data_IF_373448503207
#
_entry.id   IF_373448503207
#
_cell.length_a   1.000
_cell.length_b   1.000
_cell.length_c   1.000
_cell.angle_alpha   90.00
_cell.angle_beta   90.00
_cell.angle_gamma   90.00
#
_symmetry.space_group_name_H-M   'P 1'
#
loop_
_entity.id
_entity.type
_entity.pdbx_description
1 polymer ?
#
# COMPACT_ATOMS: atom_id res chain seq x y z
N UNK A 1 24.86 -6.32 -33.63
CA UNK A 1 23.52 -6.99 -32.57
C UNK A 1 23.86 -7.84 -31.61
N UNK A 2 23.75 -6.89 -30.63
CA UNK A 2 24.56 -7.91 -28.94
C UNK A 2 23.21 -9.42 -28.90
N UNK A 3 23.53 -10.17 -28.52
CA UNK A 3 23.01 -11.12 -27.70
C UNK A 3 22.41 -10.69 -26.87
N UNK A 4 20.84 -11.36 -25.89
CA UNK A 4 20.91 -10.83 -24.91
C UNK A 4 21.63 -11.11 -23.76
N UNK A 5 21.38 -10.97 -22.81
CA UNK A 5 22.59 -11.29 -21.46
C UNK A 5 21.67 -12.37 -20.66
N UNK A 6 22.47 -13.42 -19.80
CA UNK A 6 21.88 -14.41 -19.05
C UNK A 6 20.70 -14.23 -18.94
N UNK A 7 20.47 -13.09 -17.89
CA UNK A 7 19.11 -12.53 -17.22
C UNK A 7 18.00 -12.47 -18.20
N UNK A 8 18.63 -11.77 -19.19
CA UNK A 8 17.18 -11.41 -20.32
C UNK A 8 16.60 -12.55 -20.76
N UNK A 9 18.09 -13.79 -21.07
CA UNK A 9 17.63 -15.50 -21.26
C UNK A 9 16.74 -15.93 -20.88
N UNK A 10 16.87 -15.84 -19.46
CA UNK A 10 15.76 -16.00 -18.04
C UNK A 10 14.93 -15.79 -17.94
N UNK A 11 14.65 -14.50 -18.14
CA UNK A 11 13.53 -14.26 -18.26
C UNK A 11 12.37 -14.22 -19.07
N UNK A 12 13.35 -14.21 -20.40
CA UNK A 12 12.39 -14.87 -21.93
C UNK A 12 11.94 -16.30 -21.70
N UNK A 13 12.85 -17.44 -21.32
CA UNK A 13 12.56 -18.78 -20.94
C UNK A 13 11.34 -18.98 -20.28
N UNK A 14 11.30 -17.98 -18.57
CA UNK A 14 10.17 -18.01 -18.21
C UNK A 14 9.20 -17.77 -19.01
N UNK A 15 9.18 -16.52 -19.24
CA UNK A 15 7.64 -16.29 -20.46
C UNK A 15 6.72 -17.24 -21.03
N UNK A 16 8.40 -17.53 -22.01
CA UNK A 16 8.23 -18.52 -22.75
C UNK A 16 7.43 -19.97 -22.22
N UNK A 17 8.03 -20.16 -21.38
CA UNK A 17 7.53 -21.43 -20.40
C UNK A 17 6.09 -21.99 -20.11
N UNK A 18 5.54 -20.64 -19.68
CA UNK A 18 4.56 -20.05 -18.84
C UNK A 18 3.46 -19.84 -20.12
N UNK A 19 3.53 -19.34 -20.79
CA UNK A 19 3.17 -19.37 -22.40
C UNK A 19 2.28 -20.39 -22.95
N UNK A 20 3.66 -21.35 -22.13
CA UNK A 20 3.20 -22.85 -23.24
C UNK A 20 2.39 -23.58 -22.46
N UNK A 21 3.23 -23.49 -21.13
CA UNK A 21 1.98 -24.38 -20.10
C UNK A 21 1.37 -23.34 -19.14
N UNK A 22 0.06 -22.73 -19.72
CA UNK A 22 -0.80 -21.96 -18.55
C UNK A 22 -0.86 -22.77 -17.31
N UNK A 23 -1.49 -23.87 -17.37
CA UNK A 23 -1.90 -24.89 -15.88
C UNK A 23 -1.05 -25.16 -15.02
N UNK A 24 0.47 -25.09 -15.39
CA UNK A 24 1.35 -24.87 -14.57
C UNK A 24 1.26 -23.91 -12.97
N UNK A 25 0.17 -23.04 -13.11
CA UNK A 25 -0.05 -21.75 -11.98
C UNK A 25 -1.30 -22.81 -10.81
N UNK A 26 -2.04 -23.81 -11.53
CA UNK A 26 -3.03 -24.61 -10.96
C UNK A 26 -2.70 -25.52 -9.49
N UNK A 27 -1.24 -25.67 -9.36
CA UNK A 27 -1.47 -26.88 -8.48
C UNK A 27 -1.44 -26.28 -7.13
N UNK A 28 -1.62 -24.93 -6.54
CA UNK A 28 -0.78 -24.48 -4.89
C UNK A 28 -2.04 -23.42 -4.10
N UNK A 29 -2.97 -22.84 -5.27
CA UNK A 29 -4.22 -22.02 -5.17
C UNK A 29 -5.69 -22.06 -5.33
N UNK A 30 -6.64 -22.12 -4.39
CA UNK A 30 -8.02 -21.78 -4.86
C UNK A 30 -8.34 -20.63 -5.74
N UNK A 31 -8.82 -20.93 -6.49
CA UNK A 31 -9.32 -19.56 -8.44
C UNK A 31 -9.93 -18.98 -7.65
N UNK A 32 -10.10 -17.41 -7.97
CA UNK A 32 -10.24 -16.38 -8.43
C UNK A 32 -9.16 -15.24 -8.79
N UNK A 33 -9.36 -15.05 -10.25
CA UNK A 33 -8.87 -14.36 -11.42
C UNK A 33 -8.03 -14.60 -12.13
N UNK A 34 -8.57 -14.73 -13.57
CA UNK A 34 -7.57 -15.95 -14.55
C UNK A 34 -6.49 -14.90 -15.07
N UNK A 35 -5.97 -13.89 -14.62
CA UNK A 35 -5.30 -12.99 -15.33
C UNK A 35 -3.82 -12.11 -14.55
N UNK A 36 -4.41 -12.66 -13.27
CA UNK A 36 -3.21 -11.65 -12.79
C UNK A 36 -2.28 -13.33 -11.56
N UNK A 37 -2.80 -14.46 -12.02
CA UNK A 37 -1.88 -15.45 -11.27
C UNK A 37 -0.89 -15.70 -12.01
N UNK A 38 -0.89 -15.64 -13.51
CA UNK A 38 0.57 -15.93 -14.52
C UNK A 38 0.99 -15.15 -14.35
N UNK A 39 1.27 -13.77 -13.95
CA UNK A 39 2.06 -13.03 -13.68
C UNK A 39 2.68 -13.12 -12.84
N UNK A 40 2.21 -12.93 -11.47
CA UNK A 40 2.58 -13.40 -10.24
C UNK A 40 3.41 -14.39 -10.20
N UNK A 41 3.15 -15.63 -10.68
CA UNK A 41 3.65 -17.01 -10.92
C UNK A 41 5.01 -16.76 -11.86
N UNK A 42 4.95 -16.11 -12.34
CA UNK A 42 6.08 -15.56 -13.46
C UNK A 42 7.01 -14.83 -12.64
N UNK A 43 6.44 -13.42 -12.26
CA UNK A 43 7.56 -13.25 -11.20
C UNK A 43 8.04 -13.52 -9.92
N UNK A 44 7.37 -14.80 -9.21
CA UNK A 44 7.71 -15.67 -8.37
C UNK A 44 8.49 -16.48 -8.78
N UNK A 45 8.65 -17.39 -10.15
CA UNK A 45 9.52 -18.01 -10.69
C UNK A 45 11.33 -17.45 -10.83
N UNK A 46 11.23 -15.94 -11.30
CA UNK A 46 12.10 -14.88 -11.10
C UNK A 46 12.60 -15.28 -9.98
N UNK A 47 12.02 -14.71 -9.35
CA UNK A 47 12.88 -14.14 -7.71
C UNK A 47 12.91 -14.91 -6.89
N UNK A 48 12.99 -16.55 -7.23
CA UNK A 48 13.69 -17.50 -6.70
C UNK A 48 14.85 -17.38 -7.14
N UNK A 49 15.21 -16.77 -8.32
CA UNK A 49 16.84 -17.07 -8.90
C UNK A 49 17.13 -15.17 -9.20
N UNK A 50 16.83 -14.69 -9.61
CA UNK A 50 17.61 -12.75 -9.55
C UNK A 50 16.95 -12.46 -8.20
N UNK A 51 17.30 -11.25 -8.04
CA UNK A 51 16.89 -9.94 -7.29
C UNK A 51 15.76 -9.41 -8.15
N UNK A 52 15.13 -8.80 -7.33
CA UNK A 52 13.84 -8.02 -8.43
C UNK A 52 14.10 -6.51 -9.39
N UNK A 53 15.43 -6.14 -8.94
CA UNK A 53 15.98 -4.76 -9.51
C UNK A 53 16.63 -5.81 -10.54
N UNK A 54 17.16 -6.71 -11.23
CA UNK A 54 18.00 -7.10 -12.10
C UNK A 54 17.16 -7.86 -13.06
N UNK A 55 15.45 -8.70 -12.23
CA UNK A 55 14.52 -8.43 -13.05
C UNK A 55 14.10 -7.38 -13.78
N UNK A 56 13.85 -6.50 -13.30
CA UNK A 56 13.37 -5.12 -13.72
C UNK A 56 14.70 -4.76 -14.72
N UNK A 57 15.67 -4.94 -14.79
CA UNK A 57 16.66 -4.40 -15.72
C UNK A 57 16.60 -5.26 -16.73
N UNK A 58 16.66 -6.39 -16.28
CA UNK A 58 16.49 -7.22 -17.62
C UNK A 58 15.32 -7.34 -18.67
N UNK A 59 14.44 -6.98 -17.85
CA UNK A 59 12.71 -6.60 -18.77
C UNK A 59 12.97 -5.31 -19.52
N UNK A 60 12.86 -4.37 -19.10
CA UNK A 60 13.33 -3.11 -19.69
C UNK A 60 14.07 -2.94 -20.24
N UNK A 61 15.57 -3.79 -20.19
CA UNK A 61 16.71 -4.14 -21.54
C UNK A 61 15.85 -4.69 -22.58
N UNK A 62 15.02 -5.42 -22.60
CA UNK A 62 14.62 -6.77 -23.29
C UNK A 62 13.29 -5.39 -23.78
N UNK A 63 12.44 -4.84 -24.00
CA UNK A 63 11.31 -3.91 -24.41
C UNK A 63 12.31 -2.29 -24.90
N UNK A 64 13.62 -2.13 -24.28
CA UNK A 64 14.47 -0.84 -25.32
C UNK A 64 14.97 -1.45 -26.13
N UNK A 65 16.13 -2.05 -26.05
CA UNK A 65 17.18 -2.63 -27.09
C UNK A 65 16.37 -4.12 -27.99
N UNK A 66 15.62 -4.84 -27.83
CA UNK A 66 14.97 -6.04 -28.42
C UNK A 66 13.65 -6.15 -29.18
N UNK A 67 12.78 -5.10 -28.46
CA UNK A 67 11.06 -4.81 -29.38
C UNK A 67 11.10 -4.84 -30.16
N UNK A 68 11.75 -5.04 -31.61
CA UNK A 68 11.56 -5.59 -32.85
C UNK A 68 11.90 -6.81 -33.11
N UNK A 69 12.49 -7.40 -32.35
CA UNK A 69 12.31 -9.22 -32.20
C UNK A 69 11.31 -9.79 -31.17
N UNK A 70 10.79 -9.26 -30.65
CA UNK A 70 9.87 -9.80 -29.58
C UNK A 70 8.56 -10.11 -30.24
N UNK A 71 7.87 -10.75 -30.23
CA UNK A 71 6.35 -11.52 -30.48
C UNK A 71 5.44 -10.28 -29.58
N UNK A 72 3.99 -10.23 -30.35
CA UNK A 72 2.92 -9.24 -29.81
C UNK A 72 2.74 -9.79 -28.33
N UNK A 73 2.82 -11.14 -28.15
CA UNK A 73 2.37 -12.21 -26.93
C UNK A 73 3.53 -11.50 -25.67
N UNK A 74 4.73 -12.14 -25.93
CA UNK A 74 5.92 -11.77 -24.96
C UNK A 74 6.17 -10.31 -24.74
N UNK A 75 6.10 -9.29 -25.78
CA UNK A 75 6.17 -7.91 -25.46
C UNK A 75 5.12 -7.81 -24.66
N UNK A 76 3.62 -8.07 -24.78
CA UNK A 76 2.49 -7.53 -23.53
C UNK A 76 3.27 -8.57 -22.34
N UNK A 77 3.38 -9.14 -22.26
CA UNK A 77 3.81 -10.03 -21.16
C UNK A 77 4.67 -9.55 -20.33
N UNK A 78 5.99 -8.93 -21.07
CA UNK A 78 6.87 -8.20 -20.14
C UNK A 78 6.62 -6.62 -19.75
N UNK A 79 5.69 -5.88 -20.61
CA UNK A 79 5.49 -4.88 -20.09
C UNK A 79 4.28 -4.95 -19.39
N UNK A 80 3.22 -5.61 -18.71
CA UNK A 80 2.95 -6.16 -17.55
C UNK A 80 3.51 -6.30 -16.51
N UNK A 81 4.71 -7.33 -16.70
CA UNK A 81 5.74 -7.68 -15.48
C UNK A 81 5.86 -6.37 -15.04
N UNK A 82 7.04 -5.61 -16.16
CA UNK A 82 7.15 -4.01 -15.44
C UNK A 82 6.36 -3.60 -14.43
N UNK A 83 5.09 -2.97 -14.80
CA UNK A 83 4.27 -2.54 -14.19
C UNK A 83 3.62 -3.58 -13.03
N UNK A 84 3.66 -4.75 -13.30
CA UNK A 84 3.97 -5.45 -11.56
C UNK A 84 4.95 -5.01 -10.86
N UNK A 85 6.39 -5.19 -11.63
CA UNK A 85 7.39 -4.79 -10.50
C UNK A 85 7.34 -3.69 -9.66
N UNK A 86 6.95 -2.08 -10.55
CA UNK A 86 6.84 -1.33 -10.38
C UNK A 86 5.63 -0.68 -9.34
N UNK A 87 4.55 -1.35 -9.34
CA UNK A 87 3.60 -1.76 -8.03
C UNK A 87 3.94 -2.22 -6.82
N UNK A 88 5.20 -3.45 -7.02
CA UNK A 88 5.50 -3.72 -5.82
C UNK A 88 6.44 -2.68 -5.10
N UNK A 89 7.35 -2.37 -5.52
CA UNK A 89 7.95 -1.10 -5.39
C UNK A 89 7.62 -0.18 -4.41
N UNK A 90 6.63 0.11 -5.10
CA UNK A 90 5.72 1.05 -4.31
C UNK A 90 4.60 0.70 -3.14
N UNK A 91 4.33 -0.36 -2.89
CA UNK A 91 3.94 -1.10 -2.35
C UNK A 91 4.87 -1.44 -0.56
N UNK A 92 5.70 -2.10 -1.05
CA UNK A 92 7.55 -2.21 -0.16
C UNK A 92 7.61 -0.83 0.35
N UNK A 93 7.83 0.19 -0.28
CA UNK A 93 8.53 1.48 -0.06
C UNK A 93 7.50 2.29 0.50
N UNK A 94 5.93 2.06 0.81
CA UNK A 94 4.85 2.22 1.49
C UNK A 94 4.93 1.82 2.97
N UNK A 95 4.82 0.53 2.78
CA UNK A 95 5.22 -0.62 3.85
C UNK A 95 6.33 0.04 4.85
N UNK A 96 7.44 0.43 4.08
CA UNK A 96 8.73 0.54 4.98
C UNK A 96 8.79 2.04 5.36
N UNK A 97 8.45 2.91 4.40
CA UNK A 97 8.13 4.12 5.07
C UNK A 97 7.19 3.97 6.32
N UNK A 98 5.54 3.66 6.30
CA UNK A 98 4.76 3.28 7.30
C UNK A 98 6.00 2.63 8.72
N UNK A 99 5.91 1.75 8.29
CA UNK A 99 7.11 1.10 9.63
C UNK A 99 7.99 2.04 10.38
N UNK A 100 8.86 3.44 9.62
CA UNK A 100 9.81 4.28 9.79
C UNK A 100 9.39 5.11 10.79
N UNK A 101 8.10 5.04 10.03
CA UNK A 101 6.56 7.05 11.03
C UNK A 101 5.86 6.29 12.20
N UNK A 102 6.44 5.12 12.53
CA UNK A 102 5.51 4.80 13.88
C UNK A 102 4.75 5.29 14.89
N UNK A 103 6.04 6.43 15.11
CA UNK A 103 5.20 7.21 16.16
C UNK A 103 4.00 8.25 15.72
N UNK A 104 4.10 8.82 14.23
CA UNK A 104 3.48 9.42 13.89
C UNK A 104 2.15 8.52 13.30
N UNK A 105 1.82 7.36 12.83
CA UNK A 105 0.86 6.86 12.90
C UNK A 105 0.56 6.21 14.47
N UNK A 106 1.16 6.27 15.26
CA UNK A 106 0.68 6.05 16.85
C UNK A 106 -0.19 7.73 17.11
N UNK A 107 0.54 9.14 17.10
CA UNK A 107 0.31 10.16 17.26
C UNK A 107 -1.24 10.35 16.66
N UNK A 108 -1.28 9.71 15.37
CA UNK A 108 -2.89 9.66 14.25
C UNK A 108 -3.86 9.11 14.85
N UNK A 109 -3.17 7.64 15.54
CA UNK A 109 -4.56 6.78 16.14
C UNK A 109 -4.87 6.79 17.67
N UNK A 110 -4.38 8.03 18.14
CA UNK A 110 -4.76 8.47 19.33
C UNK A 110 -5.63 10.11 18.49
N UNK A 111 -4.93 10.81 17.93
CA UNK A 111 -6.21 11.69 17.38
C UNK A 111 -7.53 11.54 16.40
N UNK A 112 -8.35 11.87 16.77
CA UNK A 112 -9.53 11.47 15.90
C UNK A 112 -10.02 12.94 14.95
N UNK A 113 -9.01 14.08 14.83
CA UNK A 113 -9.31 15.07 14.13
C UNK A 113 -8.46 15.08 12.67
N UNK A 114 -7.60 14.72 12.81
CA UNK A 114 -6.48 14.06 11.68
C UNK A 114 -6.36 12.99 11.20
N UNK A 115 -5.95 13.16 9.95
CA UNK A 115 -5.49 12.09 9.43
C UNK A 115 -4.04 12.27 8.35
N UNK A 116 -3.89 10.92 8.14
CA UNK A 116 -2.84 10.68 7.75
C UNK A 116 -2.93 10.45 5.87
N UNK A 117 -2.10 11.11 4.98
CA UNK A 117 -2.19 11.38 3.55
C UNK A 117 -1.09 10.77 3.73
N UNK A 118 -0.93 9.65 2.27
CA UNK A 118 0.13 9.49 1.81
C UNK A 118 -0.02 9.42 0.24
N UNK A 119 0.66 10.99 -0.31
CA UNK A 119 0.91 11.13 -1.90
C UNK A 119 2.41 10.98 -2.19
N UNK A 120 2.84 10.01 -3.13
CA UNK A 120 3.95 9.58 -3.47
C UNK A 120 4.40 10.73 -4.62
N UNK A 121 4.09 11.47 -4.86
CA UNK A 121 4.14 12.75 -6.08
C UNK A 121 4.87 13.96 -4.89
N UNK A 122 4.98 14.03 -3.69
CA UNK A 122 5.00 14.82 -2.94
C UNK A 122 6.06 14.75 -2.49
N UNK A 123 7.60 15.59 -2.22
CA UNK A 123 8.89 15.76 -1.66
C UNK A 123 8.49 15.08 -0.34
N UNK A 124 7.65 15.07 0.71
CA UNK A 124 7.09 14.57 1.87
C UNK A 124 6.19 13.82 1.41
N UNK A 125 6.54 12.38 1.46
CA UNK A 125 4.97 11.41 0.98
C UNK A 125 3.88 11.54 1.80
N UNK A 126 4.17 11.30 3.18
CA UNK A 126 3.05 10.76 4.26
C UNK A 126 3.26 12.39 4.93
N UNK A 127 2.01 12.75 5.21
CA UNK A 127 1.82 14.08 5.43
C UNK A 127 0.36 13.75 6.59
N UNK A 128 0.60 14.68 8.03
CA UNK A 128 -1.11 14.60 8.98
C UNK A 128 -1.45 16.13 8.31
N UNK A 129 -2.73 15.87 8.05
CA UNK A 129 -3.67 16.72 7.53
C UNK A 129 -5.18 16.96 8.48
N UNK A 130 -5.58 17.95 9.10
CA UNK A 130 -7.48 18.00 9.37
C UNK A 130 -8.07 17.68 8.27
N UNK A 131 -9.04 16.75 8.84
CA UNK A 131 -10.19 16.30 8.25
C UNK A 131 -10.77 17.10 7.00
N UNK A 132 -11.13 18.47 7.34
CA UNK A 132 -11.63 19.79 6.67
C UNK A 132 -10.37 19.89 5.45
N UNK A 133 -9.17 20.23 5.68
CA UNK A 133 -8.48 20.27 4.59
C UNK A 133 -7.77 19.04 3.97
N UNK A 134 -8.63 18.15 4.21
CA UNK A 134 -8.45 16.89 2.80
C UNK A 134 -9.53 17.02 1.62
N UNK A 135 -10.70 17.91 2.22
CA UNK A 135 -11.91 18.24 1.81
C UNK A 135 -11.28 19.42 0.52
N UNK A 136 -10.44 20.30 1.05
CA UNK A 136 -9.77 21.42 -0.20
C UNK A 136 -8.68 20.39 -0.73
N UNK A 137 -8.00 19.65 -0.84
CA UNK A 137 -7.17 19.08 -1.39
C UNK A 137 -7.25 17.93 -2.28
N UNK A 138 -8.27 17.50 -1.72
CA UNK A 138 -8.62 16.09 -2.40
C UNK A 138 -10.84 15.87 -2.54
N UNK A 139 -11.02 17.25 -3.25
CA UNK A 139 -12.62 17.25 -3.10
C UNK A 139 -13.35 16.19 -3.38
N UNK A 140 -14.74 15.98 -3.03
CA UNK A 140 -15.66 14.30 -3.57
C UNK A 140 -16.74 15.24 -4.16
N UNK A 141 -16.57 16.06 -5.01
CA UNK A 141 -17.32 16.48 -5.72
C UNK A 141 -16.94 17.72 -6.47
N UNK A 142 -17.38 17.90 -8.09
CA UNK A 142 -17.22 18.84 -9.04
C UNK A 142 -16.29 17.78 -9.65
N UNK A 143 -15.48 18.27 -10.71
CA UNK A 143 -14.50 18.54 -11.68
C UNK A 143 -13.04 18.39 -11.39
N UNK A 144 -12.43 17.45 -11.29
CA UNK A 144 -11.44 16.45 -10.78
C UNK A 144 -12.09 15.82 -9.13
N UNK A 145 -12.75 15.33 -8.95
CA UNK A 145 -13.28 14.73 -7.72
C UNK A 145 -12.74 13.27 -7.98
N UNK A 146 -11.82 12.86 -7.34
CA UNK A 146 -11.53 11.00 -7.46
C UNK A 146 -12.40 10.23 -6.82
N UNK A 147 -12.97 10.89 -5.80
CA UNK A 147 -13.73 9.87 -4.95
C UNK A 147 -15.25 10.41 -4.51
N UNK A 148 -16.24 9.50 -4.26
CA UNK A 148 -17.49 10.28 -3.55
C UNK A 148 -17.39 10.57 -2.72
N UNK A 149 -18.85 11.50 -2.28
CA UNK A 149 -19.18 11.98 -1.07
C UNK A 149 -19.14 10.56 0.20
N UNK A 150 -19.50 9.78 -0.40
CA UNK A 150 -20.42 8.09 0.42
C UNK A 150 -18.73 7.77 0.76
N UNK A 151 -17.91 7.46 -0.18
CA UNK A 151 -15.89 6.94 0.24
C UNK A 151 -15.66 7.96 1.27
N UNK A 152 -16.22 9.13 1.27
CA UNK A 152 -15.42 9.96 2.26
C UNK A 152 -15.98 9.82 3.69
N UNK A 153 -17.61 9.83 3.30
CA UNK A 153 -18.17 9.25 4.63
C UNK A 153 -17.57 7.75 5.56
N UNK A 154 -17.30 6.92 4.41
CA UNK A 154 -17.12 5.62 4.82
C UNK A 154 -15.70 5.71 5.64
N UNK A 155 -14.62 6.91 5.02
CA UNK A 155 -13.15 7.22 5.53
C UNK A 155 -12.99 7.48 7.17
N UNK A 156 -14.10 8.51 7.16
CA UNK A 156 -14.46 9.14 8.37
C UNK A 156 -14.88 8.48 9.47
N UNK A 157 -16.11 7.62 8.96
CA UNK A 157 -16.47 6.41 9.60
C UNK A 157 -15.89 5.56 10.61
N UNK A 158 -14.88 5.02 9.11
CA UNK A 158 -13.54 4.02 9.22
C UNK A 158 -12.44 4.89 10.82
N UNK A 159 -12.52 5.83 10.39
CA UNK A 159 -11.48 6.84 11.08
C UNK A 159 -11.69 7.13 12.87
N UNK A 160 -13.08 7.26 13.07
CA UNK A 160 -14.05 7.33 14.25
C UNK A 160 -13.70 5.85 15.08
N UNK A 161 -13.87 4.65 14.21
CA UNK A 161 -14.50 3.48 14.83
C UNK A 161 -12.83 2.68 15.12
N UNK A 162 -11.93 3.19 14.31
CA UNK A 162 -10.60 2.90 14.67
C UNK A 162 -9.72 3.82 16.17
N UNK A 163 -10.63 4.79 16.02
CA UNK A 163 -9.91 5.95 17.19
C UNK A 163 -10.35 5.36 18.48
N UNK A 164 -12.03 5.20 17.91
CA UNK A 164 -12.39 4.14 19.68
C UNK A 164 -11.92 3.17 20.05
N UNK A 165 -11.02 2.20 19.15
CA UNK A 165 -11.11 0.76 19.42
C UNK A 165 -9.40 1.08 20.20
N UNK A 166 -8.29 2.11 19.61
CA UNK A 166 -7.06 2.61 19.86
C UNK A 166 -7.75 3.19 21.73
N UNK A 167 -8.87 3.88 21.78
CA UNK A 167 -8.80 4.25 23.17
C UNK A 167 -9.32 3.24 23.97
N UNK A 168 -10.06 2.09 23.28
CA UNK A 168 -10.50 0.92 24.36
C UNK A 168 -9.13 0.29 24.70
N UNK A 169 -7.93 0.32 23.84
CA UNK A 169 -6.75 -0.65 23.29
C UNK A 169 -5.76 0.66 24.58
N UNK A 170 -6.43 1.34 24.67
CA UNK A 170 -5.24 2.18 25.80
C UNK A 170 -5.59 2.03 27.32
N UNK A 171 -7.32 1.80 27.34
CA UNK A 171 -7.58 1.26 28.82
C UNK A 171 -7.28 0.07 29.00
N UNK A 172 -7.32 -1.01 28.14
CA UNK A 172 -6.68 -2.29 28.65
C UNK A 172 -5.20 -2.59 28.65
N UNK A 173 -4.10 -1.38 28.33
CA UNK A 173 -2.96 -1.16 28.51
C UNK A 173 -1.99 -0.68 29.51
N UNK A 174 -3.60 0.62 30.16
CA UNK A 174 -2.72 1.15 31.35
C UNK A 174 -3.47 0.24 32.60
N UNK A 175 -4.52 -0.74 32.55
CA UNK A 175 -4.81 -1.66 33.44
C UNK A 175 -3.73 -3.09 33.27
N UNK A 176 -3.29 -3.11 32.43
CA UNK A 176 -2.46 -4.38 32.40
C UNK A 176 -1.18 -4.17 31.33
N UNK A 177 -0.41 -3.57 32.06
CA UNK A 177 0.60 -3.17 30.90
C UNK A 177 1.56 -4.38 30.20
N UNK A 178 1.29 -5.51 30.62
CA UNK A 178 2.00 -6.64 30.19
C UNK A 178 1.16 -7.08 28.71
N UNK A 179 -0.17 -6.58 28.12
CA UNK A 179 -0.57 -6.76 27.41
C UNK A 179 -0.53 -5.82 25.99
N UNK A 180 -0.57 -6.41 24.92
CA UNK A 180 -0.31 -6.02 23.69
C UNK A 180 -1.54 -5.50 22.74
N UNK A 181 -2.65 -4.97 23.44
CA UNK A 181 -3.93 -4.60 22.69
C UNK A 181 -3.89 -4.10 20.89
N UNK A 182 -4.37 -4.85 20.16
CA UNK A 182 -4.59 -4.05 18.88
C UNK A 182 -5.00 -2.92 18.83
N UNK A 183 -3.90 -1.84 18.23
CA UNK A 183 -4.68 -0.55 17.51
C UNK A 183 -4.05 -0.13 16.13
N UNK A 184 -5.04 0.62 15.29
CA UNK A 184 -4.79 0.88 14.40
C UNK A 184 -5.03 2.15 13.79
N UNK A 185 -4.96 2.86 12.51
CA UNK A 185 -5.22 3.95 11.93
C UNK A 185 -5.75 3.98 10.94
N UNK A 186 -6.50 4.61 10.05
CA UNK A 186 -6.33 5.17 9.11
C UNK A 186 -6.04 5.90 7.98
N UNK A 187 -5.30 5.44 6.82
CA UNK A 187 -4.44 6.32 5.63
C UNK A 187 -5.44 6.10 4.77
N UNK A 188 -4.92 7.29 4.26
CA UNK A 188 -5.47 7.70 2.53
C UNK A 188 -4.11 7.73 1.42
N UNK A 189 -4.57 7.33 0.55
CA UNK A 189 -3.64 7.17 -0.17
C UNK A 189 -4.24 7.33 -1.30
N UNK A 190 -3.35 8.15 -2.12
CA UNK A 190 -3.45 9.14 -3.17
C UNK A 190 -2.40 8.50 -4.50
N UNK A 191 -3.28 7.77 -5.32
CA UNK A 191 -2.41 6.94 -6.19
C UNK A 191 -2.09 7.85 -7.27
N UNK A 192 -0.67 7.67 -7.98
CA UNK A 192 -0.05 8.03 -8.64
C UNK A 192 -1.27 8.55 -9.99
N UNK A 193 -1.60 7.77 -10.14
CA UNK A 193 -2.50 7.60 -11.14
C UNK A 193 -3.64 8.83 -11.30
N UNK A 194 -3.16 10.34 -11.81
CA UNK A 194 -4.62 10.99 -11.46
C UNK A 194 -6.43 11.10 -11.38
N UNK A 195 -6.86 9.76 -12.75
CA UNK A 195 -7.90 9.08 -12.87
C UNK A 195 -8.15 8.32 -11.92
N UNK A 196 -7.61 7.37 -11.33
CA UNK A 196 -7.59 6.42 -10.35
C UNK A 196 -8.32 7.07 -8.74
N UNK A 197 -8.76 6.47 -8.07
CA UNK A 197 -10.04 6.78 -6.95
C UNK A 197 -9.09 6.74 -6.25
N UNK A 198 -9.04 7.41 -4.83
CA UNK A 198 -8.22 7.51 -3.93
C UNK A 198 -8.58 6.46 -2.92
N UNK A 199 -7.57 5.42 -2.12
CA UNK A 199 -7.97 4.62 -1.52
C UNK A 199 -7.70 4.90 -0.03
N UNK A 200 -8.43 3.64 0.81
CA UNK A 200 -8.00 3.64 2.26
C UNK A 200 -7.36 2.51 2.87
N UNK A 201 -6.30 2.69 3.79
CA UNK A 201 -5.59 2.25 4.29
C UNK A 201 -5.37 1.40 5.57
N UNK A 202 -6.08 0.58 6.45
CA UNK A 202 -5.65 0.06 7.77
C UNK A 202 -4.90 0.02 8.30
N UNK A 203 -4.29 0.89 9.03
CA UNK A 203 -3.15 0.85 9.21
C UNK A 203 -2.32 0.05 11.15
N UNK A 204 -2.04 -1.32 11.25
CA UNK A 204 -1.77 -1.38 12.47
C UNK A 204 -0.88 -0.78 13.65
N UNK A 205 -1.34 -0.37 14.57
CA UNK A 205 -0.09 0.55 15.13
C UNK A 205 -0.02 -0.07 16.96
N UNK A 206 1.37 0.37 17.16
CA UNK A 206 1.88 -0.07 18.37
C UNK A 206 1.73 1.11 19.22
N UNK A 207 1.33 0.91 20.14
CA UNK A 207 0.76 1.37 21.40
C UNK A 207 1.83 1.59 22.53
N UNK A 208 2.36 3.08 22.84
CA UNK A 208 3.76 2.77 23.93
C UNK A 208 2.82 3.37 24.77
N UNK A 209 3.29 2.81 26.47
CA UNK A 209 2.88 2.96 27.59
C UNK A 209 2.77 4.27 28.21
N UNK A 210 1.79 4.96 28.47
CA UNK A 210 1.98 6.68 28.95
C UNK A 210 3.34 6.65 29.70
N UNK A 211 3.45 7.71 30.05
CA UNK A 211 4.80 7.86 30.78
C UNK A 211 4.29 7.81 32.54
N UNK A 212 5.24 7.23 33.46
CA UNK A 212 4.83 7.10 34.65
C UNK A 212 4.61 7.81 35.71
N UNK A 213 3.42 8.70 35.40
CA UNK A 213 2.79 10.11 36.30
C UNK A 213 1.65 10.80 35.78
N UNK A 214 0.63 10.70 34.37
CA UNK A 214 -0.25 10.46 33.34
C UNK A 214 -1.29 9.94 34.21
N UNK A 215 -1.16 10.43 35.78
CA UNK A 215 -2.77 10.52 36.38
C UNK A 215 -4.53 11.02 35.42
N UNK A 216 -4.74 10.15 35.20
CA UNK A 216 -6.10 10.39 34.58
C UNK A 216 -6.90 11.47 35.70
N UNK A 217 -6.57 12.67 35.96
CA UNK A 217 -7.74 13.35 36.60
C UNK A 217 -7.82 14.67 35.86
N UNK A 218 -7.95 15.01 34.16
CA UNK A 218 -8.67 16.41 33.61
C UNK A 218 -9.22 15.88 32.75
N UNK A 219 -10.55 15.18 32.67
CA UNK A 219 -11.58 15.64 31.80
C UNK A 219 -12.65 15.38 32.60
N UNK A 220 -13.04 15.76 34.04
CA UNK A 220 -14.44 16.14 34.50
C UNK A 220 -14.65 17.59 34.86
N UNK A 221 -14.54 18.35 33.83
CA UNK A 221 -15.06 19.46 33.72
C UNK A 221 -16.46 19.94 33.50
N UNK A 222 -17.29 19.63 33.85
CA UNK A 222 -18.64 20.30 34.36
C UNK A 222 -19.30 21.28 33.09
N UNK A 223 -20.18 20.92 32.52
CA UNK A 223 -21.01 21.37 31.60
C UNK A 223 -22.22 22.38 32.61
N UNK A 224 -22.28 23.34 32.16
CA UNK A 224 -23.36 24.94 33.45
C UNK A 224 -25.02 24.13 32.70
N UNK A 225 -25.69 23.90 33.71
CA UNK A 225 -27.12 24.26 33.67
C UNK A 225 -27.91 25.31 33.51
#
# INVERSE_FOLDING_TARGET
MHPPSPEQDLVLAAIERFMADPDLVLDDQPSNGEAGDVLSAILRALTMVLPLGEIELAVTGLLTVHCDQLDDDTQLVLEALLTAIERDDDEMALDTLLASEASLLEANALDGNYLLVWDPAEAAPLREMEILDVLECYPCRGEGARWSPDDFVALLEGKILQWRKTMVALEILQEQPGTRPAASTMVLLVPVDPEAPLEQLEVGVTLSPPPPGSSAAASARSLPG
#
